data_IF_745264633516
#
_entry.id   IF_745264633516
#
_cell.length_a   1.000
_cell.length_b   1.000
_cell.length_c   1.000
_cell.angle_alpha   90.00
_cell.angle_beta   90.00
_cell.angle_gamma   90.00
#
_symmetry.space_group_name_H-M   'P 1'
#
loop_
_entity.id
_entity.type
_entity.pdbx_description
1 polymer ?
#
# COMPACT_ATOMS: atom_id res chain seq x y z
N UNK A 1 -18.57 -56.29 15.09
CA UNK A 1 -17.38 -55.43 13.80
C UNK A 1 -18.46 -54.89 12.89
N UNK A 2 -18.83 -53.69 12.79
CA UNK A 2 -18.95 -52.99 12.03
C UNK A 2 -18.50 -52.95 10.44
N UNK A 3 -18.87 -53.90 9.64
CA UNK A 3 -17.98 -53.62 7.68
C UNK A 3 -19.10 -52.07 7.22
N UNK A 4 -17.58 -51.77 7.34
CA UNK A 4 -17.79 -49.93 6.55
C UNK A 4 -17.88 -50.74 4.90
N UNK A 5 -18.96 -50.43 4.61
CA UNK A 5 -19.37 -50.18 3.39
C UNK A 5 -18.68 -49.62 2.34
N UNK A 6 -18.29 -50.42 1.44
CA UNK A 6 -17.51 -50.13 0.36
C UNK A 6 -17.98 -48.00 -0.11
N UNK A 7 -19.29 -47.77 -0.27
CA UNK A 7 -19.74 -45.98 -0.76
C UNK A 7 -18.96 -45.24 0.81
N UNK A 8 -18.98 -45.82 1.93
CA UNK A 8 -18.58 -45.17 3.54
C UNK A 8 -17.32 -44.89 3.56
N UNK A 9 -16.04 -46.24 3.02
CA UNK A 9 -14.90 -45.52 2.82
C UNK A 9 -14.74 -44.58 1.58
N UNK A 10 -15.18 -44.85 0.48
CA UNK A 10 -14.69 -43.82 -0.41
C UNK A 10 -15.16 -42.17 0.04
N UNK A 11 -15.94 -41.94 0.33
CA UNK A 11 -16.69 -40.49 1.07
C UNK A 11 -15.57 -40.54 2.35
N UNK A 12 -15.49 -41.19 3.08
CA UNK A 12 -14.33 -41.17 4.11
C UNK A 12 -13.17 -40.69 3.23
N UNK A 13 -12.44 -41.55 2.42
CA UNK A 13 -11.24 -41.04 1.66
C UNK A 13 -11.44 -39.61 1.03
N UNK A 14 -12.57 -39.39 0.64
CA UNK A 14 -12.55 -38.39 -0.21
C UNK A 14 -12.75 -36.76 0.90
N UNK A 15 -13.31 -36.82 2.09
CA UNK A 15 -13.18 -35.94 3.13
C UNK A 15 -11.58 -35.66 3.64
N UNK A 16 -10.92 -36.56 3.14
CA UNK A 16 -9.82 -37.10 4.28
C UNK A 16 -8.55 -36.46 3.21
N UNK A 17 -8.73 -36.58 1.60
CA UNK A 17 -7.80 -35.81 1.04
C UNK A 17 -8.18 -34.27 0.14
N UNK A 18 -9.48 -33.94 1.01
CA UNK A 18 -9.94 -32.50 0.73
C UNK A 18 -9.34 -31.95 2.18
N UNK A 19 -9.05 -32.77 3.42
CA UNK A 19 -8.83 -32.29 3.74
C UNK A 19 -7.42 -31.82 4.33
N UNK A 20 -6.65 -32.63 3.42
CA UNK A 20 -5.21 -32.15 2.84
C UNK A 20 -5.00 -31.43 2.04
N UNK A 21 -5.57 -31.17 1.11
CA UNK A 21 -6.07 -30.24 0.47
C UNK A 21 -5.85 -28.63 0.70
N UNK A 22 -6.77 -28.23 1.91
CA UNK A 22 -7.14 -27.48 2.15
C UNK A 22 -6.16 -26.99 3.43
N UNK A 23 -5.23 -27.78 3.96
CA UNK A 23 -4.16 -28.15 4.53
C UNK A 23 -2.78 -27.28 4.07
N UNK A 24 -2.65 -27.91 2.81
CA UNK A 24 -1.88 -27.26 1.79
C UNK A 24 -1.65 -26.14 1.46
N UNK A 25 -2.80 -25.19 1.37
CA UNK A 25 -3.13 -24.12 0.94
C UNK A 25 -1.91 -23.46 2.10
N UNK A 26 -0.92 -22.64 1.49
CA UNK A 26 -0.13 -21.66 2.23
C UNK A 26 -1.11 -20.79 2.59
N UNK A 27 -1.09 -20.23 4.13
CA UNK A 27 -1.56 -19.12 4.43
C UNK A 27 -0.52 -18.44 3.85
N UNK A 28 -0.86 -17.64 2.50
CA UNK A 28 -0.08 -16.60 1.85
C UNK A 28 -0.36 -15.19 2.94
N UNK A 29 0.26 -14.89 4.41
CA UNK A 29 0.48 -13.65 4.94
C UNK A 29 0.77 -12.48 4.34
N UNK A 30 0.05 -12.16 3.51
CA UNK A 30 0.37 -10.83 2.57
C UNK A 30 0.63 -10.11 3.76
N UNK A 31 2.42 -10.26 4.29
CA UNK A 31 3.22 -9.07 4.76
C UNK A 31 2.71 -7.94 3.88
N UNK A 32 1.75 -6.65 4.66
CA UNK A 32 1.93 -5.11 3.94
C UNK A 32 3.48 -5.20 4.07
N UNK A 33 4.05 -5.35 2.71
CA UNK A 33 5.38 -4.76 3.28
C UNK A 33 5.15 -3.54 2.86
N UNK A 34 5.60 -2.87 4.12
CA UNK A 34 6.00 -1.12 3.73
C UNK A 34 6.51 -1.12 2.59
N UNK A 35 6.92 -0.10 1.91
CA UNK A 35 7.36 1.03 0.87
C UNK A 35 8.57 0.92 1.23
N UNK A 36 10.05 0.63 1.15
CA UNK A 36 11.33 1.30 1.82
C UNK A 36 11.41 2.39 1.16
N UNK A 37 11.33 3.14 2.66
CA UNK A 37 11.56 4.66 1.85
C UNK A 37 13.24 5.45 2.38
N UNK A 38 13.81 4.08 2.68
CA UNK A 38 15.19 4.44 3.59
C UNK A 38 16.17 5.26 2.61
N UNK A 39 15.88 4.92 1.15
CA UNK A 39 16.96 5.55 -0.13
C UNK A 39 16.58 6.97 -0.18
N UNK A 40 15.45 7.38 -0.15
CA UNK A 40 14.61 8.86 -0.45
C UNK A 40 15.01 9.89 0.55
N UNK A 41 15.63 10.52 0.46
CA UNK A 41 16.18 11.91 1.00
C UNK A 41 15.10 12.95 1.51
N UNK A 42 15.15 13.69 2.43
CA UNK A 42 14.24 15.03 2.88
C UNK A 42 14.37 15.95 1.26
N UNK A 43 15.59 16.00 0.87
CA UNK A 43 15.74 17.37 0.42
C UNK A 43 14.94 17.09 -1.02
N UNK A 44 14.97 15.59 -1.49
CA UNK A 44 14.56 15.42 -2.80
C UNK A 44 12.53 15.39 -2.25
N UNK A 45 12.38 15.28 -1.19
CA UNK A 45 10.68 15.47 -0.89
C UNK A 45 10.37 16.39 -0.88
N UNK A 46 11.50 17.46 -0.40
CA UNK A 46 11.23 18.79 0.05
C UNK A 46 11.27 19.61 -1.65
N UNK A 47 12.42 19.05 -2.29
CA UNK A 47 12.24 19.79 -3.66
C UNK A 47 10.97 19.87 -4.67
N UNK A 48 10.39 18.57 -4.17
CA UNK A 48 9.00 18.59 -4.89
C UNK A 48 7.73 19.14 -3.92
N UNK A 49 7.88 19.18 -2.75
CA UNK A 49 6.87 19.61 -1.57
C UNK A 49 6.89 21.46 -1.70
N UNK A 50 8.19 22.22 -2.33
CA UNK A 50 7.84 23.88 -2.53
C UNK A 50 7.60 24.05 -3.57
N UNK A 51 7.06 22.93 -4.34
CA UNK A 51 6.19 23.25 -5.26
C UNK A 51 4.56 22.52 -5.32
N UNK A 52 4.10 22.19 -4.42
CA UNK A 52 2.39 21.78 -3.79
C UNK A 52 2.45 22.88 -2.73
N UNK A 53 1.09 22.97 -2.97
CA UNK A 53 0.60 23.79 -1.80
C UNK A 53 -0.68 23.14 -1.07
N UNK A 54 -0.44 23.69 0.35
CA UNK A 54 -1.56 22.65 1.23
C UNK A 54 -3.00 23.13 0.75
N UNK A 55 -3.67 22.29 0.49
CA UNK A 55 -5.24 22.89 0.00
C UNK A 55 -5.96 23.11 1.03
N UNK A 56 -5.64 23.23 2.26
CA UNK A 56 -6.00 23.54 4.14
C UNK A 56 -6.04 24.67 4.10
N UNK A 57 -4.44 25.27 4.07
CA UNK A 57 -3.70 26.25 4.01
C UNK A 57 -3.28 27.39 3.30
N UNK A 58 -4.13 28.45 3.04
CA UNK A 58 -3.98 29.31 2.11
C UNK A 58 -2.46 29.91 1.57
N UNK A 59 -2.01 29.35 0.13
CA UNK A 59 -0.87 29.63 -0.27
C UNK A 59 0.59 29.17 0.38
N UNK A 60 0.63 28.21 1.42
CA UNK A 60 1.65 27.53 1.90
C UNK A 60 2.22 26.80 1.45
N UNK A 61 3.56 26.90 0.56
CA UNK A 61 4.13 25.65 0.37
C UNK A 61 4.35 24.48 1.45
N UNK A 62 4.48 23.59 0.56
CA UNK A 62 4.23 21.93 1.29
C UNK A 62 5.67 21.70 1.93
N UNK A 63 6.60 22.32 1.89
CA UNK A 63 7.79 22.13 2.45
C UNK A 63 8.00 23.40 3.77
N UNK A 64 7.33 24.13 4.14
CA UNK A 64 7.16 24.85 5.31
C UNK A 64 5.99 25.33 6.23
N UNK A 65 5.05 24.30 5.17
CA UNK A 65 3.81 23.82 6.45
C UNK A 65 3.95 22.94 7.56
N UNK A 66 3.56 23.76 8.70
CA UNK A 66 3.74 22.62 9.92
C UNK A 66 2.93 21.79 10.64
N UNK A 67 1.77 21.63 9.89
CA UNK A 67 0.42 20.96 9.90
C UNK A 67 0.78 19.75 9.67
N UNK A 68 0.09 18.80 10.45
CA UNK A 68 0.29 17.22 10.10
C UNK A 68 -0.38 16.57 9.19
N UNK A 69 -1.30 17.76 8.30
CA UNK A 69 -2.23 16.97 7.00
C UNK A 69 -0.30 17.40 5.96
N UNK A 70 0.34 18.46 6.09
CA UNK A 70 1.48 18.72 5.58
C UNK A 70 2.61 18.03 5.49
N UNK A 71 2.75 17.21 7.16
CA UNK A 71 3.36 16.35 7.52
C UNK A 71 3.07 14.85 6.28
N UNK A 72 2.06 14.46 6.35
CA UNK A 72 1.35 13.54 5.91
C UNK A 72 1.12 13.55 4.29
N UNK A 73 1.26 14.79 3.73
CA UNK A 73 1.58 14.83 2.58
C UNK A 73 3.30 15.12 1.83
N UNK A 74 3.84 14.91 2.29
CA UNK A 74 5.18 15.37 2.36
C UNK A 74 5.76 13.37 2.63
N UNK A 75 4.72 12.85 3.68
CA UNK A 75 5.61 11.70 3.62
C UNK A 75 4.94 10.33 2.30
N UNK A 76 3.99 11.15 1.49
CA UNK A 76 3.08 10.76 0.65
C UNK A 76 4.11 10.66 -0.66
N UNK A 77 4.47 11.46 -0.85
CA UNK A 77 5.25 12.52 -1.62
C UNK A 77 6.73 11.31 -1.21
N UNK A 78 7.50 11.02 -0.75
CA UNK A 78 8.48 9.93 -0.18
C UNK A 78 8.04 8.34 -0.55
N UNK A 79 6.97 8.62 -0.48
CA UNK A 79 6.11 6.81 -0.78
C UNK A 79 6.21 6.80 -2.07
N UNK A 80 5.60 8.24 -3.06
CA UNK A 80 5.54 8.19 -4.33
C UNK A 80 7.24 8.39 -5.05
N UNK A 81 7.88 8.60 -4.58
CA UNK A 81 9.44 8.51 -4.87
C UNK A 81 10.42 7.38 -4.68
N UNK A 82 9.86 6.90 -3.97
CA UNK A 82 10.38 5.25 -3.58
C UNK A 82 9.59 4.14 -4.46
N UNK A 83 8.44 4.14 -5.27
CA UNK A 83 7.75 3.70 -5.65
C UNK A 83 8.62 3.63 -7.25
N UNK A 84 9.20 4.94 -7.82
CA UNK A 84 9.90 4.86 -8.63
C UNK A 84 8.81 6.17 -9.50
N UNK A 85 8.45 6.92 -9.08
CA UNK A 85 7.27 7.93 -9.53
C UNK A 85 8.79 9.34 -9.78
N UNK A 86 8.13 9.43 -11.06
CA UNK A 86 8.78 10.89 -11.65
C UNK A 86 8.20 12.08 -10.84
N UNK A 87 8.66 13.40 -10.23
CA UNK A 87 8.41 14.71 -10.38
C UNK A 87 7.16 15.03 -10.80
N UNK A 88 7.05 15.20 -12.07
CA UNK A 88 5.49 15.26 -13.26
C UNK A 88 4.45 14.15 -12.36
N UNK A 89 4.71 12.95 -12.32
CA UNK A 89 3.79 12.12 -12.33
C UNK A 89 3.10 12.21 -10.51
N UNK A 90 4.01 12.87 -9.80
CA UNK A 90 3.53 13.15 -8.32
C UNK A 90 2.87 14.43 -8.52
N UNK A 91 3.35 15.36 -8.88
CA UNK A 91 2.32 16.39 -9.26
C UNK A 91 1.36 16.37 -10.00
N UNK A 92 1.36 15.75 -10.94
CA UNK A 92 -0.53 15.30 -11.14
C UNK A 92 -1.24 14.34 -10.79
N UNK A 93 -0.51 13.76 -9.78
CA UNK A 93 -1.32 12.62 -9.00
C UNK A 93 -1.78 13.62 -8.03
N UNK A 94 -0.88 14.49 -7.18
CA UNK A 94 -1.92 15.95 -6.64
C UNK A 94 -2.84 16.68 -7.21
N UNK A 95 -2.43 16.85 -8.25
CA UNK A 95 -3.65 17.91 -8.90
C UNK A 95 -4.99 17.44 -9.04
N UNK A 96 -4.50 15.91 -9.68
CA UNK A 96 -5.89 14.98 -9.82
C UNK A 96 -6.65 14.85 -8.52
N UNK A 97 -6.33 14.32 -7.50
CA UNK A 97 -6.91 14.52 -6.36
C UNK A 97 -7.40 15.11 -5.38
N UNK A 98 -6.55 16.62 -5.61
CA UNK A 98 -7.26 17.55 -4.98
C UNK A 98 -7.70 18.89 -5.45
N UNK A 99 -7.40 18.76 -6.53
CA UNK A 99 -7.60 20.00 -7.87
C UNK A 99 -6.12 20.83 -7.95
N UNK A 100 -6.97 21.50 -8.82
CA UNK A 100 -5.33 22.67 -9.60
C UNK A 100 -4.61 23.66 -8.32
N UNK A 101 -5.36 24.14 -7.04
CA UNK A 101 -4.80 24.73 -6.35
C UNK A 101 -3.61 23.74 -5.35
N UNK A 102 -2.76 23.07 -5.53
CA UNK A 102 -2.09 21.88 -5.01
C UNK A 102 -0.97 22.43 -5.49
#
# INVERSE_FOLDING_TARGET
>A
MKVIQKPQLRILLYVFLLAIIVGLLPLASAAAQGIDTSGITDDQVNAIAKQLFCPVCESTPLDVCGTQACAQWRELIREKLAEGWTEDQIKDYFANQYGDRV
#
